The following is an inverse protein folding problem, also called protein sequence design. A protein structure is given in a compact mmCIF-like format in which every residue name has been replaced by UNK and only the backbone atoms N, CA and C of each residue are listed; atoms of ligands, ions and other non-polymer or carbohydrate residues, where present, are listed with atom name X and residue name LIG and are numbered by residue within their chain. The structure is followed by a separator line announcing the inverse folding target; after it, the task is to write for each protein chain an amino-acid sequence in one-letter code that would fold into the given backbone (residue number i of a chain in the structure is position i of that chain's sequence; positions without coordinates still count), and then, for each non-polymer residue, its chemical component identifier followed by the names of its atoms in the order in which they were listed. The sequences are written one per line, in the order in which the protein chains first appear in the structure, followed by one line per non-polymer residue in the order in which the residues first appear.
data_IF_839833444773
#
_entry.id   IF_839833444773
#
_cell.length_a   1.000
_cell.length_b   1.000
_cell.length_c   1.000
_cell.angle_alpha   90.00
_cell.angle_beta   90.00
_cell.angle_gamma   90.00
#
_symmetry.space_group_name_H-M   'P 1'
#
loop_
_entity.id
_entity.type
_entity.pdbx_description
1 polymer ?
#
# COMPACT_ATOMS: atom_id res chain seq x y z
N UNK A 1 6.87 23.20 -13.87
CA UNK A 1 6.11 21.44 -14.36
C UNK A 1 5.43 20.73 -13.29
N UNK A 2 4.10 21.37 -13.54
CA UNK A 2 3.85 20.60 -12.38
C UNK A 2 3.46 19.13 -12.80
N UNK A 3 3.63 18.07 -11.77
CA UNK A 3 3.64 16.84 -11.56
C UNK A 3 2.32 16.48 -11.06
N UNK A 4 1.27 16.78 -11.90
CA UNK A 4 -0.08 15.71 -11.24
C UNK A 4 0.57 14.46 -11.00
N UNK A 5 0.55 14.36 -9.87
CA UNK A 5 0.22 12.94 -9.31
C UNK A 5 -1.09 12.39 -9.48
N UNK A 6 -1.81 11.59 -9.94
CA UNK A 6 -2.88 11.36 -10.32
C UNK A 6 -3.34 10.28 -9.24
N UNK A 7 -3.83 11.23 -7.71
CA UNK A 7 -3.53 10.03 -6.30
C UNK A 7 -4.61 8.98 -6.77
N UNK A 8 -4.26 8.10 -7.38
CA UNK A 8 -5.00 6.60 -7.76
C UNK A 8 -5.44 6.53 -6.41
N UNK A 9 -6.56 6.22 -6.01
CA UNK A 9 -7.17 5.45 -4.86
C UNK A 9 -7.69 4.03 -4.98
N UNK A 10 -6.89 3.25 -3.83
CA UNK A 10 -7.07 1.95 -4.30
C UNK A 10 -7.92 0.96 -3.24
N UNK A 11 -9.07 0.42 -3.41
CA UNK A 11 -9.14 -0.65 -2.27
C UNK A 11 -8.51 -1.34 -2.13
N UNK A 12 -8.77 -2.03 -0.66
CA UNK A 12 -8.27 -3.02 -0.20
C UNK A 12 -8.13 -4.76 -1.14
N UNK A 13 -8.91 -4.65 -2.20
CA UNK A 13 -8.80 -6.03 -2.74
C UNK A 13 -7.64 -5.60 -3.68
N UNK A 14 -7.87 -4.05 -4.50
CA UNK A 14 -6.78 -3.94 -5.41
C UNK A 14 -5.64 -3.90 -5.34
N UNK A 15 -5.18 -3.23 -4.01
CA UNK A 15 -3.66 -2.99 -3.38
C UNK A 15 -3.01 -4.69 -3.05
N UNK A 16 -3.99 -5.27 -2.66
CA UNK A 16 -3.78 -6.81 -2.65
C UNK A 16 -3.58 -7.56 -3.96
N UNK A 17 -4.10 -7.57 -4.88
CA UNK A 17 -3.81 -8.05 -6.51
C UNK A 17 -2.76 -7.49 -6.70
N UNK A 18 -2.35 -6.03 -6.34
CA UNK A 18 -1.04 -5.20 -6.84
C UNK A 18 0.07 -6.03 -6.37
N UNK A 19 0.25 -6.15 -5.25
CA UNK A 19 1.44 -6.75 -4.09
C UNK A 19 1.46 -8.00 -4.79
N UNK A 20 0.09 -8.57 -5.00
CA UNK A 20 0.55 -10.58 -5.05
C UNK A 20 0.58 -10.93 -3.82
N UNK A 21 -0.48 -10.10 -2.50
CA UNK A 21 -0.24 -10.94 -1.23
C UNK A 21 -1.65 -11.11 -0.69
N UNK A 22 -1.97 -11.49 -0.07
CA UNK A 22 -3.98 -11.50 0.29
C UNK A 22 -4.24 -10.33 1.29
N UNK A 23 -5.56 -10.19 0.97
CA UNK A 23 -6.60 -9.14 1.64
C UNK A 23 -6.28 -9.12 2.85
N UNK A 24 -5.76 -9.89 3.72
CA UNK A 24 -5.78 -10.13 5.29
C UNK A 24 -4.77 -9.90 5.45
N UNK A 25 -3.26 -9.73 4.56
CA UNK A 25 -1.84 -9.32 4.99
C UNK A 25 -2.11 -7.77 5.04
N UNK A 26 -2.67 -7.36 3.67
CA UNK A 26 -3.04 -5.83 3.82
C UNK A 26 -3.64 -5.13 5.36
N UNK A 27 -4.95 -5.66 5.55
CA UNK A 27 -5.71 -5.15 6.40
C UNK A 27 -4.59 -5.07 8.16
N UNK A 28 -3.33 -6.25 7.92
CA UNK A 28 -2.66 -6.34 8.82
C UNK A 28 -1.63 -5.40 9.02
N UNK A 29 -1.30 -4.60 7.58
CA UNK A 29 -0.58 -3.78 7.77
C UNK A 29 -1.23 -2.12 7.89
N UNK A 30 -2.52 -2.31 7.48
CA UNK A 30 -2.99 -0.89 7.73
C UNK A 30 -3.36 -0.71 9.83
N UNK A 31 -3.61 -2.32 9.84
CA UNK A 31 -3.58 -2.37 11.60
C UNK A 31 -2.82 -1.86 12.36
N UNK A 32 -1.02 -2.26 12.10
CA UNK A 32 -0.07 -1.95 12.27
C UNK A 32 0.68 -0.71 12.19
N UNK A 33 -0.37 -0.04 11.34
CA UNK A 33 -0.18 1.40 10.39
C UNK A 33 1.24 1.89 9.94
N UNK A 34 1.85 0.58 9.60
CA UNK A 34 2.74 0.45 8.29
C UNK A 34 1.88 1.06 7.40
N UNK A 35 0.78 1.21 6.60
CA UNK A 35 0.61 1.34 5.70
C UNK A 35 -0.66 2.33 5.51
N UNK A 36 -0.58 3.49 5.27
CA UNK A 36 -1.44 4.44 4.83
C UNK A 36 -2.75 4.02 4.80
N UNK A 37 -4.18 4.30 5.27
CA UNK A 37 -5.43 3.91 4.49
C UNK A 37 -6.97 5.61 5.55
N UNK A 38 -7.32 5.44 4.26
CA UNK A 38 -8.20 6.71 4.55
C UNK A 38 -9.66 5.91 4.44
N UNK A 39 -10.39 6.25 5.35
CA UNK A 39 -11.72 5.87 5.67
C UNK A 39 -12.52 6.75 4.65
N UNK A 40 -13.00 6.00 3.50
CA UNK A 40 -14.07 7.05 2.96
C UNK A 40 -15.98 6.12 2.95
N UNK A 41 -16.48 7.24 4.00
CA UNK A 41 -17.89 7.23 4.79
C UNK A 41 -17.73 5.50 5.55
N UNK A 42 -18.60 4.97 5.88
CA UNK A 42 -18.83 3.84 6.84
C UNK A 42 -18.47 2.72 6.86
N UNK A 43 -17.93 1.98 5.50
CA UNK A 43 -17.74 0.58 5.13
C UNK A 43 -16.31 1.10 4.22
N UNK A 44 -16.41 2.02 3.50
CA UNK A 44 -15.32 1.91 2.16
C UNK A 44 -13.84 2.31 3.10
N UNK A 45 -12.60 1.26 2.19
CA UNK A 45 -11.20 1.95 2.51
C UNK A 45 -10.35 2.48 1.51
N UNK A 46 -9.66 3.33 1.50
CA UNK A 46 -9.14 3.43 0.09
C UNK A 46 -7.47 3.73 1.08
N UNK A 47 -6.46 3.21 0.05
CA UNK A 47 -5.09 3.42 -0.19
C UNK A 47 -4.86 4.36 -1.08
N UNK A 48 -3.75 4.74 -0.75
CA UNK A 48 -2.93 6.02 -2.09
C UNK A 48 -2.15 4.64 -2.91
N UNK A 49 -1.60 4.64 -4.18
CA UNK A 49 -1.16 3.91 -4.87
C UNK A 49 0.23 3.87 -4.64
N UNK A 50 0.88 4.61 -4.69
CA UNK A 50 2.00 5.49 -4.13
C UNK A 50 2.71 5.08 -2.78
N UNK A 51 1.72 4.46 -1.66
CA UNK A 51 2.14 3.81 -0.48
C UNK A 51 2.23 3.10 -0.49
N UNK A 52 1.10 1.81 -1.20
CA UNK A 52 0.87 0.38 -1.71
C UNK A 52 2.32 0.31 -2.22
N UNK A 53 2.91 0.89 -3.41
CA UNK A 53 4.33 0.32 -4.12
C UNK A 53 5.25 0.55 -2.93
N UNK A 54 5.30 1.58 -2.08
CA UNK A 54 6.36 1.83 -1.27
C UNK A 54 6.68 0.99 0.16
N UNK A 55 5.21 -0.02 0.24
CA UNK A 55 5.66 -1.44 1.01
C UNK A 55 6.70 -2.29 0.67
N UNK A 56 7.30 -1.99 -0.40
CA UNK A 56 7.96 -3.26 -1.26
C UNK A 56 9.65 -2.49 -0.90
N UNK A 57 10.61 -3.16 0.56
CA UNK A 57 11.62 -2.82 0.88
C UNK A 57 12.73 -4.11 0.28
N UNK A 58 13.87 -3.55 -0.38
CA UNK A 58 14.51 -4.47 -0.77
C UNK A 58 15.24 -5.12 0.35
N UNK A 59 15.23 -6.30 0.37
CA UNK A 59 15.76 -7.13 1.40
C UNK A 59 17.32 -6.94 0.99
N UNK A 60 17.98 -5.92 2.34
CA UNK A 60 19.69 -5.53 1.86
C UNK A 60 20.14 -6.69 1.70
N UNK A 61 21.15 -6.84 0.72
CA UNK A 61 22.31 -7.78 -0.43
C UNK A 61 22.98 -7.71 1.18
N UNK A 62 23.38 -8.28 1.82
CA UNK A 62 24.56 -8.71 2.78
C UNK A 62 25.46 -9.07 1.68
N UNK A 63 26.14 -8.25 1.23
CA UNK A 63 28.04 -8.66 0.32
C UNK A 63 28.46 -8.96 1.83
N UNK A 64 28.78 -9.86 2.57
CA UNK A 64 29.81 -10.07 3.43
C UNK A 64 31.02 -9.83 2.85
N UNK A 65 31.57 -9.02 2.79
CA UNK A 65 33.65 -8.57 2.42
C UNK A 65 34.49 -9.44 3.34
#
# INVERSE_FOLDING_TARGET
MTISIEHELLTVAEAADRLRVTTRFIRMLIADGSLPAMRLGRRSIRLRRDDVDHVLRPMGTSIRR
#
